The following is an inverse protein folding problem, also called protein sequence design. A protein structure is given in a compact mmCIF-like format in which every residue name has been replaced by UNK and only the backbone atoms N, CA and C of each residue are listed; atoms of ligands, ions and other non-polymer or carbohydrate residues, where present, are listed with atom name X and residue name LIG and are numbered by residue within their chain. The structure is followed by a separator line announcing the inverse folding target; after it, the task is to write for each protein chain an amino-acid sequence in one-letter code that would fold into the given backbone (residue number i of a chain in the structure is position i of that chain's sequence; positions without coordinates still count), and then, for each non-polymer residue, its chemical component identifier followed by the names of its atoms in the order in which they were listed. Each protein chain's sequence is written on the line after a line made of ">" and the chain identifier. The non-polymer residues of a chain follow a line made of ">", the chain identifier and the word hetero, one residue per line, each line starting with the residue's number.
data_IF_272784928203
#
_entry.id   IF_272784928203
#
_cell.length_a   1.000
_cell.length_b   1.000
_cell.length_c   1.000
_cell.angle_alpha   90.00
_cell.angle_beta   90.00
_cell.angle_gamma   90.00
#
_symmetry.space_group_name_H-M   'P 1'
#
loop_
_entity.id
_entity.type
_entity.pdbx_description
1 polymer ?
#
# COMPACT_ATOMS: atom_id res chain seq x y z
N UNK A 1 14.69 21.80 -6.55
CA UNK A 1 13.43 21.71 -5.73
C UNK A 1 12.76 21.20 -6.43
N UNK A 2 12.20 20.27 -7.69
CA UNK A 2 10.96 20.05 -8.56
C UNK A 2 11.36 18.71 -8.52
N UNK A 3 12.77 17.96 -8.62
CA UNK A 3 13.39 16.43 -8.43
C UNK A 3 13.15 16.47 -7.28
N UNK A 4 13.78 17.20 -6.21
CA UNK A 4 13.80 16.93 -4.62
C UNK A 4 12.79 16.67 -4.01
N UNK A 5 11.67 17.52 -4.51
CA UNK A 5 10.24 17.29 -3.68
C UNK A 5 9.89 15.82 -4.35
N UNK A 6 9.83 15.46 -5.37
CA UNK A 6 9.83 13.79 -5.60
C UNK A 6 10.51 12.56 -5.37
N UNK A 7 11.71 13.00 -5.28
CA UNK A 7 12.22 11.70 -4.19
C UNK A 7 11.88 11.64 -3.20
N UNK A 8 11.44 12.89 -2.65
CA UNK A 8 10.98 12.41 -1.07
C UNK A 8 9.74 11.76 -0.36
N UNK A 9 8.65 12.15 -1.63
CA UNK A 9 7.74 11.36 -2.19
C UNK A 9 7.74 9.59 -2.41
N UNK A 10 8.51 9.88 -3.29
CA UNK A 10 9.02 8.53 -3.64
C UNK A 10 9.16 7.66 -2.09
N UNK A 11 10.01 7.87 -1.14
CA UNK A 11 10.37 7.20 -0.25
C UNK A 11 9.18 7.04 0.63
N UNK A 12 8.40 8.05 0.94
CA UNK A 12 7.35 7.90 1.71
C UNK A 12 5.79 6.87 1.30
N UNK A 13 5.99 7.11 -0.40
CA UNK A 13 5.08 6.25 -0.98
C UNK A 13 5.72 4.60 -0.99
N UNK A 14 7.20 4.09 -0.90
CA UNK A 14 7.77 3.09 -0.71
C UNK A 14 7.62 2.77 1.07
N UNK A 15 7.65 3.37 1.95
CA UNK A 15 7.68 3.47 2.95
C UNK A 15 5.66 2.56 3.62
N UNK A 16 5.07 3.57 2.44
CA UNK A 16 3.41 2.80 2.79
C UNK A 16 3.19 1.68 2.32
N UNK A 17 3.51 1.36 1.34
CA UNK A 17 3.54 -0.14 0.45
C UNK A 17 4.58 -1.43 1.34
N UNK A 18 5.75 -1.01 1.74
CA UNK A 18 6.47 -2.25 2.10
C UNK A 18 5.91 -2.28 3.36
N UNK A 19 5.54 -1.30 4.46
CA UNK A 19 4.38 -1.42 5.21
C UNK A 19 3.22 -1.82 5.65
N UNK A 20 2.86 -2.27 4.39
CA UNK A 20 1.42 -2.82 4.52
C UNK A 20 1.47 -3.95 4.04
N UNK A 21 2.49 -4.49 3.18
CA UNK A 21 2.94 -5.89 2.89
C UNK A 21 3.35 -6.67 4.19
N UNK A 22 4.17 -5.75 5.23
CA UNK A 22 4.35 -6.57 6.43
C UNK A 22 3.50 -6.56 7.31
N UNK A 23 2.25 -5.77 7.36
CA UNK A 23 1.05 -5.79 7.83
C UNK A 23 0.26 -6.74 7.51
N UNK A 24 0.40 -7.32 6.45
CA UNK A 24 -0.24 -8.28 5.77
C UNK A 24 0.04 -10.00 6.10
N UNK A 25 1.45 -9.68 6.23
CA UNK A 25 2.30 -11.21 7.09
C UNK A 25 2.29 -10.80 8.96
N UNK A 26 1.60 -9.46 8.92
CA UNK A 26 1.98 -9.80 10.22
C UNK A 26 -0.09 -10.28 11.24
N UNK A 27 -0.40 -9.79 9.90
CA UNK A 27 -2.40 -10.14 9.87
C UNK A 27 -2.40 -11.57 10.03
N UNK A 28 -1.51 -12.44 9.26
CA UNK A 28 -1.40 -13.82 8.91
C UNK A 28 -1.25 -14.63 10.21
N UNK A 29 -0.87 -13.88 11.06
CA UNK A 29 0.15 -14.74 12.18
C UNK A 29 -1.28 -15.07 13.66
N UNK A 30 -2.28 -14.49 13.18
CA UNK A 30 -3.23 -14.66 14.51
C UNK A 30 -2.56 -14.68 15.96
N UNK A 31 -1.74 -13.35 16.23
CA UNK A 31 -1.47 -13.44 17.28
C UNK A 31 -2.47 -11.97 18.03
N UNK A 32 -2.76 -12.61 19.25
CA UNK A 32 -3.53 -12.32 20.68
C UNK A 32 -2.89 -10.85 21.29
N UNK A 33 -3.58 -9.72 20.78
CA UNK A 33 -3.19 -8.24 21.24
C UNK A 33 -2.49 -8.16 22.31
N UNK A 34 -1.27 -7.48 22.13
CA UNK A 34 -0.58 -7.72 23.53
C UNK A 34 0.17 -6.34 23.17
N UNK A 35 0.98 -5.85 24.63
CA UNK A 35 1.83 -5.34 24.47
C UNK A 35 3.56 -5.68 23.54
N UNK A 36 3.90 -4.67 22.91
CA UNK A 36 5.05 -4.79 22.27
C UNK A 36 6.19 -4.63 22.95
N UNK A 37 6.70 -6.04 23.25
CA UNK A 37 7.60 -5.86 24.45
C UNK A 37 9.48 -6.98 23.41
N UNK A 38 10.34 -6.55 24.14
CA UNK A 38 11.01 -7.63 23.69
C UNK A 38 11.51 -7.91 22.07
N UNK A 39 11.90 -9.04 21.76
CA UNK A 39 12.37 -9.33 20.34
C UNK A 39 11.20 -10.42 19.54
N UNK A 40 11.30 -9.68 18.36
CA UNK A 40 9.81 -10.08 17.55
C UNK A 40 9.18 -8.92 16.49
N UNK A 41 8.86 -9.48 15.55
CA UNK A 41 7.84 -8.62 13.87
C UNK A 41 7.14 -8.04 15.60
N UNK A 42 7.20 -6.46 15.63
CA UNK A 42 6.09 -5.56 16.29
C UNK A 42 5.42 -4.70 14.75
N UNK A 43 3.98 -4.57 14.88
CA UNK A 43 3.91 -3.94 14.38
C UNK A 43 3.10 -2.39 13.92
N UNK A 44 3.46 -2.10 15.79
CA UNK A 44 3.60 -0.61 15.90
C UNK A 44 4.36 0.95 15.10
N UNK A 45 5.86 -0.27 15.17
CA UNK A 45 6.78 0.82 14.40
C UNK A 45 6.56 1.48 12.69
N UNK A 46 6.13 -0.02 12.76
CA UNK A 46 5.14 0.15 11.03
C UNK A 46 4.24 1.29 10.91
N UNK A 47 3.40 0.96 11.78
CA UNK A 47 2.59 1.76 11.58
C UNK A 47 2.97 3.15 11.70
N UNK A 48 3.17 3.79 12.74
CA UNK A 48 3.83 5.00 12.91
C UNK A 48 4.83 5.46 11.87
N UNK A 49 5.65 4.70 11.03
CA UNK A 49 5.95 5.14 9.64
C UNK A 49 4.80 5.15 8.63
N UNK A 50 4.15 4.24 8.41
CA UNK A 50 2.90 4.54 7.29
C UNK A 50 2.33 5.58 8.24
N UNK A 51 1.91 5.92 9.43
CA UNK A 51 1.06 7.07 9.60
C UNK A 51 1.65 8.60 9.33
N UNK A 52 3.14 8.54 9.33
CA UNK A 52 3.81 9.63 9.43
C UNK A 52 4.49 10.05 7.63
N UNK A 53 4.27 8.47 6.64
CA UNK A 53 4.46 9.06 5.31
C UNK A 53 3.29 9.46 4.75
N UNK A 54 1.90 8.93 4.95
CA UNK A 54 0.69 9.57 4.72
C UNK A 54 0.90 11.20 5.27
N UNK A 55 1.22 11.23 6.16
CA UNK A 55 0.76 12.66 6.75
C UNK A 55 1.61 13.45 5.68
N UNK A 56 3.07 12.94 5.26
CA UNK A 56 3.87 13.79 4.50
C UNK A 56 3.48 14.13 2.99
N UNK A 57 2.67 12.99 2.67
CA UNK A 57 2.32 12.13 0.89
C UNK A 57 0.72 14.02 1.25
N UNK A 58 0.19 13.64 2.13
CA UNK A 58 -0.92 14.42 2.01
C UNK A 58 -0.72 15.74 2.12
N UNK A 59 0.50 16.22 2.70
CA UNK A 59 1.03 17.62 2.43
C UNK A 59 1.55 18.24 1.43
N UNK A 60 2.52 17.16 0.61
CA UNK A 60 2.84 17.78 -0.31
C UNK A 60 1.96 17.86 -1.43
N UNK A 61 0.69 16.84 -1.77
CA UNK A 61 0.01 17.06 -2.49
C UNK A 61 -1.47 18.22 -2.00
N UNK A 62 -1.38 18.80 -0.49
CA UNK A 62 -2.45 20.08 -0.46
C UNK A 62 -2.88 20.69 -1.39
N UNK A 63 -2.15 21.22 -2.56
CA UNK A 63 -1.75 22.48 -3.07
C UNK A 63 -1.70 21.91 -4.33
N UNK A 64 -1.43 21.06 -4.85
CA UNK A 64 -1.23 20.80 -6.34
C UNK A 64 -2.50 21.25 -6.44
N UNK A 65 -2.38 21.39 -8.07
CA UNK A 65 -2.98 21.59 -9.67
C UNK A 65 -3.54 20.17 -10.18
N UNK A 66 -3.23 18.90 -9.51
CA UNK A 66 -3.82 17.70 -10.16
C UNK A 66 -4.88 17.38 -9.54
N UNK A 67 -5.98 16.65 -10.08
CA UNK A 67 -7.08 16.16 -8.74
C UNK A 67 -7.08 15.07 -8.90
N UNK A 68 -6.01 14.06 -9.32
CA UNK A 68 -6.10 13.09 -8.38
C UNK A 68 -5.22 13.27 -7.32
N UNK A 69 -4.32 13.97 -7.57
CA UNK A 69 -2.67 14.29 -6.20
C UNK A 69 -3.68 14.68 -5.45
N UNK A 70 -4.82 15.01 -5.15
CA UNK A 70 -5.74 16.45 -4.35
C UNK A 70 -6.56 14.89 -3.36
N UNK A 71 -6.84 13.91 -4.49
CA UNK A 71 -7.70 12.19 -3.71
C UNK A 71 -7.12 11.69 -2.91
N UNK A 72 -5.70 11.23 -3.91
CA UNK A 72 -4.20 11.10 -2.66
C UNK A 72 -4.28 11.35 -1.62
N UNK A 73 -3.97 12.51 -1.63
CA UNK A 73 -3.92 13.44 -0.10
C UNK A 73 -5.33 13.23 0.33
N UNK A 74 -6.34 13.44 0.02
CA UNK A 74 -7.66 13.29 0.82
C UNK A 74 -7.94 11.99 1.80
N UNK A 75 -7.31 10.83 0.88
CA UNK A 75 -7.21 8.75 1.19
C UNK A 75 -6.39 9.08 2.18
N UNK A 76 -5.14 9.05 2.12
CA UNK A 76 -3.89 9.65 3.45
C UNK A 76 -4.46 10.08 4.36
N UNK A 77 -5.31 11.67 4.70
CA UNK A 77 -5.81 12.19 5.51
C UNK A 77 -6.96 10.87 6.14
N UNK A 78 -7.91 10.56 5.60
CA UNK A 78 -8.94 9.39 6.26
C UNK A 78 -7.76 8.51 6.16
N UNK A 79 -7.11 7.56 6.04
CA UNK A 79 -6.45 6.15 6.66
C UNK A 79 -5.88 6.50 7.76
N UNK A 80 -5.04 8.32 7.65
CA UNK A 80 -4.10 8.38 8.61
C UNK A 80 -5.05 8.22 10.18
N UNK A 81 -6.43 8.88 10.44
CA UNK A 81 -7.21 8.64 11.23
C UNK A 81 -7.49 7.24 11.61
N UNK A 82 -7.68 6.23 10.74
CA UNK A 82 -7.40 5.14 11.08
C UNK A 82 -6.31 4.33 11.72
N UNK A 83 -5.11 4.54 11.30
CA UNK A 83 -4.04 4.14 11.77
C UNK A 83 -3.71 4.91 13.43
N UNK A 84 -4.35 5.91 13.56
CA UNK A 84 -4.16 7.12 14.62
C UNK A 84 -4.97 6.23 15.45
N UNK A 85 -6.01 5.74 15.20
CA UNK A 85 -7.26 4.84 15.82
C UNK A 85 -5.98 3.81 16.67
N UNK A 86 -5.75 2.72 15.81
CA UNK A 86 -4.81 1.56 16.34
C UNK A 86 -3.91 2.21 17.35
N UNK A 87 -2.88 3.34 16.89
CA UNK A 87 -1.84 3.46 17.79
C UNK A 87 -2.11 3.81 18.97
N UNK A 88 -3.65 4.35 19.28
CA UNK A 88 -3.51 5.38 20.61
C UNK A 88 -4.14 3.93 21.61
N UNK A 89 -3.88 2.19 21.22
CA UNK A 89 -4.46 1.43 22.05
C UNK A 89 -3.10 0.78 21.88
N UNK A 90 -3.23 0.69 23.42
CA UNK A 90 -1.86 -0.14 24.27
C UNK A 90 -1.32 -0.98 23.33
N UNK A 91 -1.93 -2.13 23.55
CA UNK A 91 -2.20 -3.66 22.93
C UNK A 91 -2.66 -3.58 21.59
N UNK A 92 -1.63 -4.02 20.45
CA UNK A 92 -1.60 -4.44 18.94
C UNK A 92 -1.85 -5.72 18.78
N UNK A 93 -2.66 -6.65 18.03
CA UNK A 93 -2.69 -7.67 17.70
C UNK A 93 -2.84 -7.91 16.13
N UNK A 94 -3.03 -9.72 16.02
CA UNK A 94 -3.46 -9.85 14.40
C UNK A 94 -4.64 -9.81 13.66
N UNK A 95 -5.54 -9.78 14.35
CA UNK A 95 -7.45 -9.30 14.30
C UNK A 95 -7.30 -7.46 13.77
N UNK A 96 -6.56 -6.91 14.84
CA UNK A 96 -6.42 -5.62 14.84
C UNK A 96 -5.81 -4.89 13.59
N UNK A 97 -5.12 -5.36 13.48
CA UNK A 97 -4.39 -5.30 11.75
C UNK A 97 -4.92 -5.75 10.66
N UNK A 98 -5.63 -7.00 10.54
CA UNK A 98 -6.26 -7.49 9.67
C UNK A 98 -7.57 -6.60 9.72
N UNK A 99 -8.39 -5.95 10.03
CA UNK A 99 -9.53 -5.38 9.43
C UNK A 99 -9.28 -3.64 9.59
N UNK A 100 -7.84 -3.03 10.05
CA UNK A 100 -6.96 -2.07 9.76
C UNK A 100 -7.04 -2.17 8.16
N UNK A 101 -6.34 -3.52 7.38
CA UNK A 101 -5.76 -4.00 6.66
C UNK A 101 -7.12 -4.16 5.50
N UNK A 102 -8.33 -4.48 6.03
CA UNK A 102 -9.62 -4.51 5.32
C UNK A 102 -10.19 -3.28 4.90
N UNK A 103 -9.85 -2.16 6.20
CA UNK A 103 -10.35 -1.13 5.70
C UNK A 103 -10.31 0.10 4.41
N UNK A 104 -11.60 0.33 4.18
CA UNK A 104 -11.52 0.82 2.68
C UNK A 104 -10.84 1.91 2.29
N UNK A 105 -10.44 2.58 3.24
CA UNK A 105 -9.44 3.74 3.45
C UNK A 105 -8.06 3.95 3.35
N UNK A 106 -7.46 2.84 3.74
CA UNK A 106 -6.10 1.93 3.94
C UNK A 106 -6.56 1.54 2.73
N UNK A 107 -6.88 0.83 1.66
CA UNK A 107 -7.26 0.25 0.69
C UNK A 107 -6.96 0.80 -0.68
N UNK A 108 -7.86 2.27 -0.23
CA UNK A 108 -7.88 3.64 -1.47
C UNK A 108 -6.70 4.02 -1.65
N UNK A 109 -5.96 4.32 -0.31
CA UNK A 109 -4.72 5.42 -0.34
C UNK A 109 -3.31 3.70 -1.21
N UNK A 110 -3.78 2.73 -1.20
CA UNK A 110 -2.73 1.69 -1.74
C UNK A 110 -2.98 1.66 -3.26
N UNK A 111 -4.16 1.56 -3.70
CA UNK A 111 -4.22 1.64 -4.93
C UNK A 111 -4.82 2.50 -5.68
N UNK A 112 -3.98 3.84 -5.21
CA UNK A 112 -3.78 5.26 -5.94
C UNK A 112 -2.47 5.29 -5.81
N UNK A 113 -1.49 4.81 -4.83
CA UNK A 113 -0.01 4.98 -4.66
C UNK A 113 0.35 4.09 -6.41
N UNK A 114 -0.23 2.74 -6.00
CA UNK A 114 0.15 1.80 -7.66
C UNK A 114 0.04 2.28 -8.19
N UNK A 115 -1.29 3.27 -8.73
CA UNK A 115 -1.70 4.00 -10.02
C UNK A 115 -0.75 4.75 -10.12
N UNK A 116 -0.28 5.87 -9.27
CA UNK A 116 0.57 6.78 -9.74
C UNK A 116 1.97 6.99 -9.23
N UNK A 117 2.28 5.53 -8.87
CA UNK A 117 3.73 4.75 -9.35
C UNK A 117 4.07 4.28 -10.77
N UNK A 118 2.84 3.56 -11.02
CA UNK A 118 2.64 3.15 -12.27
C UNK A 118 2.63 3.77 -13.40
N UNK A 119 1.96 4.93 -13.55
CA UNK A 119 1.66 5.62 -14.31
C UNK A 119 2.84 6.99 -14.27
N UNK A 120 3.88 6.87 -13.45
CA UNK A 120 4.97 8.55 -13.64
C UNK A 120 5.94 7.67 -13.86
N UNK A 121 6.48 5.96 -13.73
CA UNK A 121 7.69 5.11 -13.55
C UNK A 121 6.83 3.91 -13.81
N UNK A 122 6.30 3.26 -15.25
CA UNK A 122 5.68 2.37 -15.74
C UNK A 122 6.82 1.13 -15.38
N UNK A 123 6.56 -0.11 -14.73
CA UNK A 123 7.31 -1.05 -15.06
C UNK A 123 7.83 -1.75 -16.54
N UNK A 124 8.85 -1.05 -16.84
CA UNK A 124 9.61 -1.91 -18.16
C UNK A 124 9.44 -3.07 -18.04
N UNK A 125 8.34 -3.46 -18.64
CA UNK A 125 7.96 -4.80 -19.07
C UNK A 125 9.00 -4.79 -20.24
N UNK A 126 10.30 -4.84 -20.76
CA UNK A 126 10.86 -4.32 -21.73
C UNK A 126 10.39 -5.51 -23.06
N UNK A 127 10.30 -4.91 -24.17
CA UNK A 127 9.69 -5.47 -25.57
C UNK A 127 10.83 -6.92 -26.11
N UNK A 128 11.65 -7.28 -24.92
CA UNK A 128 12.35 -9.27 -25.27
C UNK A 128 11.34 -10.11 -24.30
N UNK A 129 9.99 -9.93 -24.08
CA UNK A 129 8.90 -10.65 -23.28
C UNK A 129 8.96 -11.63 -24.75
N UNK A 130 9.88 -12.65 -25.12
CA UNK A 130 9.70 -13.58 -26.19
C UNK A 130 8.19 -14.04 -25.81
N UNK A 131 7.67 -13.75 -27.37
CA UNK A 131 6.80 -14.40 -27.88
C UNK A 131 6.37 -15.55 -27.09
N UNK A 132 5.16 -16.20 -26.54
CA UNK A 132 4.49 -17.43 -25.85
C UNK A 132 4.82 -18.18 -27.44
N UNK A 133 5.97 -19.29 -26.98
CA UNK A 133 6.26 -20.44 -27.91
C UNK A 133 5.03 -20.89 -28.20
N UNK A 134 4.34 -20.66 -29.64
CA UNK A 134 3.01 -21.76 -30.09
C UNK A 134 2.23 -22.10 -29.48
N UNK A 135 1.92 -22.09 -28.22
CA UNK A 135 0.82 -23.44 -27.78
C UNK A 135 -0.02 -23.48 -28.70
N UNK A 136 -0.38 -24.52 -29.20
CA UNK A 136 -1.38 -24.45 -30.51
C UNK A 136 -2.89 -24.89 -29.33
N UNK A 137 -3.74 -23.59 -29.82
CA UNK A 137 -5.34 -24.15 -29.29
C UNK A 137 -5.68 -25.15 -29.55
N UNK A 138 -6.18 -25.97 -29.28
CA UNK A 138 -6.53 -27.16 -29.71
C UNK A 138 -8.20 -26.86 -29.61
N UNK A 139 -8.88 -25.94 -30.73
CA UNK A 139 -10.22 -25.70 -30.46
C UNK A 139 -11.15 -27.23 -30.38
N UNK A 140 -11.81 -27.42 -29.35
CA UNK A 140 -12.64 -28.67 -29.22
C UNK A 140 -13.99 -28.25 -30.25
N UNK A 141 -14.11 -29.03 -31.19
CA UNK A 141 -15.11 -29.32 -32.30
C UNK A 141 -16.22 -30.21 -31.62
N UNK A 142 -17.47 -29.16 -30.95
CA UNK A 142 -18.17 -30.45 -30.15
C UNK A 142 -19.38 -30.92 -31.42
N UNK A 143 -19.19 -30.91 -32.83
CA UNK A 143 -19.90 -31.21 -34.04
C UNK A 143 -19.92 -32.33 -33.96
N UNK A 144 -18.89 -33.66 -33.67
CA UNK A 144 -18.21 -34.88 -33.14
C UNK A 144 -19.26 -35.60 -33.00
N UNK A 145 -19.78 -36.40 -32.91
CA UNK A 145 -19.80 -37.74 -32.53
C UNK A 145 -20.14 -38.55 -33.32
#
# INVERSE_FOLDING_TARGET
>A
MIHEKNAVIEEDIETVESGYEFLLAFAAQGRPAQKETGPGPHARPTLVGMAQAMKNIAAAFADSSDDFEKVIANDCQNAGAALGFILRQEKVGSEMVDNLNASIHLRAVLTDLFLYSEVLKPLDIGEDAQAPAAGGVETYDATKK
#
